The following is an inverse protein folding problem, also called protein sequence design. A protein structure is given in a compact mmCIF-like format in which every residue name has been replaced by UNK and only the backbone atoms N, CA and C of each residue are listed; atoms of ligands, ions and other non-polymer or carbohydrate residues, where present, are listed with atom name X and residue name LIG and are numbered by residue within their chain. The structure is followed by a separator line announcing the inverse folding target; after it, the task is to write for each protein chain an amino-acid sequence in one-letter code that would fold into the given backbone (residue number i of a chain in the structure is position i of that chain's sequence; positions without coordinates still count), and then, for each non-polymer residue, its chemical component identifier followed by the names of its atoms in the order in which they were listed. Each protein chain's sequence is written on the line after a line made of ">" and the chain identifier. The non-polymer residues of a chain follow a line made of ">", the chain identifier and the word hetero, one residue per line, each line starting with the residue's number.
data_IF_371074736554
#
_entry.id   IF_371074736554
#
_cell.length_a   1.000
_cell.length_b   1.000
_cell.length_c   1.000
_cell.angle_alpha   90.00
_cell.angle_beta   90.00
_cell.angle_gamma   90.00
#
_symmetry.space_group_name_H-M   'P 1'
#
loop_
_entity.id
_entity.type
_entity.pdbx_description
1 polymer ?
#
# COMPACT_ATOMS: atom_id res chain seq x y z
N UNK A 1 -7.27 21.29 -0.45
CA UNK A 1 -5.87 20.38 -0.81
C UNK A 1 -4.89 20.58 0.64
N UNK A 2 -4.94 19.62 1.32
CA UNK A 2 -4.05 19.47 2.96
C UNK A 2 -2.47 19.19 2.31
N UNK A 3 -2.11 20.46 2.46
CA UNK A 3 -0.45 19.97 1.89
C UNK A 3 0.10 20.34 3.83
N UNK A 4 0.92 18.92 3.83
CA UNK A 4 1.49 18.50 4.51
C UNK A 4 0.92 17.52 5.95
N UNK A 5 1.70 17.06 7.23
CA UNK A 5 1.37 16.39 7.65
C UNK A 5 -0.59 16.59 8.35
N UNK A 6 -1.12 15.35 8.57
CA UNK A 6 -2.49 15.51 8.27
C UNK A 6 -2.91 14.34 9.51
N UNK A 7 -4.21 14.51 10.56
CA UNK A 7 -4.17 13.29 11.60
C UNK A 7 -6.01 13.15 10.86
N UNK A 8 -6.09 11.53 10.96
CA UNK A 8 -7.23 11.22 10.60
C UNK A 8 -7.85 10.44 11.22
N UNK A 9 -9.28 9.77 11.21
CA UNK A 9 -9.58 8.63 11.63
C UNK A 9 -9.63 7.40 10.60
N UNK A 10 -9.04 6.65 10.98
CA UNK A 10 -8.85 5.05 10.43
C UNK A 10 -9.52 4.03 10.95
N UNK A 11 -10.40 3.10 10.21
CA UNK A 11 -10.82 1.93 10.87
C UNK A 11 -9.86 0.81 10.60
N UNK A 12 -9.20 0.61 11.61
CA UNK A 12 -8.47 -0.71 12.14
C UNK A 12 -9.24 -2.18 12.26
N UNK A 13 -9.13 -3.19 11.20
CA UNK A 13 -9.47 -4.73 11.85
C UNK A 13 -9.38 -4.79 13.16
N UNK A 14 -10.31 -5.25 14.22
CA UNK A 14 -9.66 -5.54 15.37
C UNK A 14 -8.93 -7.11 15.69
N UNK A 15 -8.06 -7.42 16.59
CA UNK A 15 -7.84 -8.68 16.52
C UNK A 15 -8.42 -9.16 17.46
N UNK A 16 -9.76 -10.33 16.89
CA UNK A 16 -10.24 -10.72 17.98
C UNK A 16 -10.07 -12.13 17.86
N UNK A 17 -9.94 -12.52 19.27
CA UNK A 17 -9.52 -14.33 20.21
C UNK A 17 -10.29 -15.05 19.22
N UNK A 18 -11.19 -15.00 18.09
CA UNK A 18 -12.03 -15.52 17.53
C UNK A 18 -11.69 -15.95 16.28
N UNK A 19 -10.17 -15.01 15.71
CA UNK A 19 -9.07 -15.53 14.43
C UNK A 19 -8.53 -16.51 14.81
N UNK A 20 -8.46 -17.14 16.00
CA UNK A 20 -7.49 -18.08 16.77
C UNK A 20 -8.43 -19.39 16.08
N UNK A 21 -9.41 -19.11 15.86
CA UNK A 21 -10.41 -20.64 15.69
C UNK A 21 -10.95 -20.21 13.95
N UNK A 22 -10.86 -19.32 14.32
CA UNK A 22 -11.91 -19.06 12.26
C UNK A 22 -10.81 -17.86 11.52
N UNK A 23 -11.23 -18.45 10.37
CA UNK A 23 -10.53 -16.85 9.52
C UNK A 23 -11.53 -15.55 9.12
N UNK A 24 -10.71 -14.41 9.44
CA UNK A 24 -11.57 -13.33 9.14
C UNK A 24 -11.89 -13.62 7.39
N UNK A 25 -13.35 -13.22 7.76
CA UNK A 25 -14.38 -13.31 6.13
C UNK A 25 -15.17 -12.18 6.20
N UNK A 26 -16.05 -11.89 4.85
CA UNK A 26 -16.87 -11.08 4.53
C UNK A 26 -17.65 -11.54 3.21
N UNK A 27 -18.97 -12.34 3.34
CA UNK A 27 -19.72 -12.57 2.40
C UNK A 27 -21.01 -11.62 1.97
N UNK A 28 -20.60 -11.65 0.39
CA UNK A 28 -21.35 -10.07 -0.35
C UNK A 28 -22.52 -10.74 -0.86
N UNK A 29 -23.13 -11.95 -0.72
CA UNK A 29 -24.34 -12.69 -0.46
C UNK A 29 -25.19 -12.88 0.74
N UNK A 30 -26.55 -12.14 0.21
CA UNK A 30 -27.56 -12.98 1.58
C UNK A 30 -27.03 -14.20 2.06
N UNK A 31 -27.30 -14.10 3.22
CA UNK A 31 -27.42 -15.01 4.34
C UNK A 31 -28.56 -15.41 4.89
N UNK A 32 -29.07 -17.16 4.37
CA UNK A 32 -30.44 -17.47 5.04
C UNK A 32 -30.17 -17.36 6.64
N UNK A 33 -31.35 -16.49 7.27
CA UNK A 33 -31.58 -16.36 8.13
C UNK A 33 -32.35 -17.90 9.86
N UNK A 34 -32.02 -18.87 8.73
CA UNK A 34 -32.68 -20.20 9.34
C UNK A 34 -31.14 -21.15 9.41
N UNK A 35 -29.97 -20.79 8.92
CA UNK A 35 -28.89 -21.21 8.76
C UNK A 35 -28.14 -21.16 10.44
N UNK A 36 -27.48 -22.42 10.51
CA UNK A 36 -26.48 -22.80 12.04
C UNK A 36 -25.55 -21.11 11.96
N UNK A 37 -25.88 -20.35 12.84
CA UNK A 37 -24.89 -19.23 13.09
C UNK A 37 -25.05 -18.06 11.89
N UNK A 38 -26.21 -17.43 11.06
CA UNK A 38 -26.61 -16.81 10.17
C UNK A 38 -25.61 -15.88 10.53
N UNK A 39 -24.14 -15.34 10.09
CA UNK A 39 -23.94 -13.59 9.94
C UNK A 39 -23.06 -13.93 8.28
N UNK A 40 -22.78 -12.56 8.10
CA UNK A 40 -22.56 -11.95 6.51
C UNK A 40 -21.12 -11.98 6.74
N UNK A 41 -20.25 -11.47 7.82
CA UNK A 41 -19.34 -11.75 8.32
C UNK A 41 -18.55 -11.80 9.43
N UNK A 42 -17.46 -12.12 9.74
CA UNK A 42 -17.21 -12.49 11.65
C UNK A 42 -16.16 -10.65 11.66
N UNK A 43 -15.82 -10.30 10.66
CA UNK A 43 -14.99 -8.50 10.75
C UNK A 43 -15.44 -7.64 11.82
N UNK A 44 -14.69 -7.37 12.73
CA UNK A 44 -15.10 -5.87 13.58
C UNK A 44 -13.81 -4.87 13.70
N UNK A 45 -14.34 -3.52 13.59
CA UNK A 45 -13.36 -2.66 13.40
C UNK A 45 -13.38 -1.44 14.40
N UNK A 46 -12.17 -1.45 14.48
CA UNK A 46 -12.01 0.05 15.64
C UNK A 46 -11.54 0.93 14.77
N UNK A 47 -11.81 2.21 15.26
CA UNK A 47 -11.62 3.58 14.68
C UNK A 47 -10.42 4.14 15.92
N UNK A 48 -8.88 4.55 15.04
CA UNK A 48 -8.34 4.98 15.65
C UNK A 48 -7.86 6.19 15.00
N UNK A 49 -7.45 7.26 15.43
CA UNK A 49 -6.77 9.01 14.64
C UNK A 49 -5.69 8.19 14.68
N UNK A 50 -5.16 8.86 13.66
CA UNK A 50 -3.74 8.44 12.70
C UNK A 50 -2.86 9.69 12.30
N UNK A 51 -1.49 9.75 12.27
CA UNK A 51 -0.97 11.10 11.88
C UNK A 51 -0.39 10.52 9.83
N UNK A 52 -1.06 10.89 9.24
CA UNK A 52 0.15 11.18 7.83
C UNK A 52 0.62 12.14 7.74
N UNK A 53 2.06 11.59 7.62
CA UNK A 53 3.14 12.02 7.42
C UNK A 53 4.02 12.18 6.02
N UNK A 54 3.61 13.69 5.47
CA UNK A 54 4.29 14.07 4.16
C UNK A 54 5.79 13.77 4.00
N UNK A 55 5.85 12.82 3.26
CA UNK A 55 7.22 12.13 3.61
C UNK A 55 8.54 12.99 2.55
N UNK A 56 8.07 13.96 1.55
CA UNK A 56 8.94 14.30 0.77
C UNK A 56 9.82 15.31 1.45
N UNK A 57 9.94 15.56 2.69
CA UNK A 57 11.45 16.13 3.49
C UNK A 57 11.70 15.39 3.91
N UNK A 58 11.63 13.98 3.96
CA UNK A 58 12.10 12.82 5.22
C UNK A 58 12.51 11.76 4.36
N UNK A 59 12.55 11.40 2.61
CA UNK A 59 13.00 10.77 1.87
C UNK A 59 13.85 9.74 2.16
N UNK A 60 14.98 10.20 3.14
CA UNK A 60 15.64 9.45 3.46
C UNK A 60 15.87 8.34 4.71
N UNK A 61 14.66 8.92 5.56
CA UNK A 61 14.30 8.35 6.98
C UNK A 61 13.61 6.69 7.09
N UNK A 62 13.40 6.51 5.59
CA UNK A 62 12.49 5.55 5.24
C UNK A 62 13.63 4.22 5.02
N UNK A 63 13.67 3.34 5.83
CA UNK A 63 14.50 2.32 5.62
C UNK A 63 13.43 0.75 5.74
N UNK A 64 14.39 -0.25 4.96
CA UNK A 64 13.40 -1.40 4.60
C UNK A 64 13.39 -2.52 6.43
N UNK A 65 14.39 -2.04 6.73
CA UNK A 65 14.54 -2.88 8.06
C UNK A 65 13.65 -2.51 9.22
N UNK A 66 13.20 -0.85 9.61
CA UNK A 66 12.38 -0.38 9.99
C UNK A 66 10.85 0.06 9.78
N UNK A 67 10.64 0.17 8.68
CA UNK A 67 9.70 0.67 7.71
C UNK A 67 8.75 -0.36 6.68
N UNK A 68 9.92 -1.08 6.29
CA UNK A 68 9.84 -2.05 5.34
C UNK A 68 9.34 -1.72 4.14
N UNK A 69 9.43 -0.60 3.60
CA UNK A 69 9.96 0.33 2.45
C UNK A 69 11.12 1.03 2.87
N UNK A 70 11.39 1.68 1.36
CA UNK A 70 12.42 2.75 1.07
C UNK A 70 12.22 3.76 -0.20
N UNK A 71 12.17 5.03 0.20
CA UNK A 71 12.71 5.63 -1.01
C UNK A 71 13.45 6.13 -1.69
N UNK A 72 13.42 6.14 -2.97
CA UNK A 72 14.51 6.44 -3.92
C UNK A 72 14.48 7.40 -5.22
N UNK A 73 14.96 8.76 -5.03
CA UNK A 73 14.91 9.52 -6.12
C UNK A 73 15.59 9.19 -7.34
N UNK A 74 14.91 9.46 -8.45
CA UNK A 74 15.25 8.60 -10.07
C UNK A 74 15.31 9.62 -11.42
N UNK A 75 17.02 10.61 -11.07
CA UNK A 75 16.12 11.31 -12.50
C UNK A 75 15.78 10.35 -13.29
N UNK A 76 15.10 10.99 -14.76
CA UNK A 76 14.49 10.78 -15.78
C UNK A 76 14.74 11.88 -16.70
N UNK A 77 15.15 11.26 -18.47
CA UNK A 77 15.50 11.97 -19.29
C UNK A 77 14.08 12.37 -19.94
N UNK A 78 12.83 12.30 -19.68
CA UNK A 78 11.45 12.48 -19.71
C UNK A 78 10.69 13.59 -19.62
N UNK A 79 10.36 14.08 -20.21
CA UNK A 79 9.83 15.46 -20.01
C UNK A 79 8.19 14.72 -19.60
N UNK A 80 7.33 15.48 -18.58
CA UNK A 80 5.81 15.02 -18.15
C UNK A 80 4.72 14.65 -19.42
N UNK A 81 5.02 15.87 -20.17
CA UNK A 81 4.26 15.35 -21.61
C UNK A 81 4.66 13.98 -22.08
N UNK A 82 5.67 13.25 -22.60
CA UNK A 82 6.05 12.06 -22.78
C UNK A 82 5.48 11.26 -21.90
N UNK A 83 5.13 11.00 -20.67
CA UNK A 83 4.79 10.36 -19.61
C UNK A 83 2.62 9.60 -20.79
N UNK A 84 2.02 10.73 -21.11
CA UNK A 84 0.77 10.16 -22.03
C UNK A 84 0.99 9.53 -23.13
N UNK A 85 2.38 9.46 -23.69
CA UNK A 85 2.86 8.47 -24.76
C UNK A 85 3.00 6.98 -24.30
N UNK A 86 1.77 6.04 -24.76
CA UNK A 86 2.80 4.65 -24.41
C UNK A 86 4.12 3.98 -25.25
N UNK A 87 3.87 4.60 -26.01
CA UNK A 87 5.00 3.98 -27.14
C UNK A 87 6.73 4.57 -26.79
N UNK A 88 6.11 5.70 -26.21
CA UNK A 88 7.89 6.48 -25.03
C UNK A 88 7.73 5.82 -23.78
N UNK A 89 6.68 5.65 -23.38
CA UNK A 89 6.74 4.58 -22.03
C UNK A 89 7.76 3.71 -21.87
N UNK A 90 7.31 2.37 -22.81
CA UNK A 90 7.50 1.03 -23.21
C UNK A 90 8.83 1.42 -24.02
N UNK A 91 9.19 1.85 -24.45
CA UNK A 91 10.69 2.04 -25.61
C UNK A 91 11.73 2.81 -24.40
N UNK A 92 11.29 3.37 -23.43
CA UNK A 92 12.21 4.72 -22.53
C UNK A 92 12.28 4.44 -21.32
N UNK A 93 11.19 4.43 -21.10
CA UNK A 93 11.03 4.80 -19.45
C UNK A 93 11.20 3.36 -18.69
N UNK A 94 10.62 2.42 -19.57
CA UNK A 94 10.66 0.90 -18.83
C UNK A 94 12.37 0.55 -19.23
N UNK A 95 13.45 1.07 -19.95
CA UNK A 95 15.05 0.66 -19.65
C UNK A 95 15.26 1.59 -18.66
N UNK A 96 14.75 3.13 -18.46
CA UNK A 96 15.29 3.40 -16.72
C UNK A 96 14.76 2.55 -15.99
N UNK A 97 13.53 2.01 -15.88
CA UNK A 97 12.88 1.49 -14.54
C UNK A 97 13.66 0.03 -14.39
N UNK A 98 14.53 -0.62 -15.91
CA UNK A 98 15.25 -2.02 -15.65
C UNK A 98 15.99 -1.77 -15.04
N UNK A 99 16.74 -0.45 -15.26
CA UNK A 99 18.09 -0.42 -14.43
C UNK A 99 18.15 0.16 -13.46
N UNK A 100 17.13 0.80 -12.84
CA UNK A 100 16.67 1.10 -11.47
C UNK A 100 16.52 -0.38 -10.50
N UNK A 101 16.04 -1.59 -11.00
CA UNK A 101 15.77 -3.02 -10.40
C UNK A 101 16.82 -3.64 -10.51
N UNK A 102 17.85 -3.30 -11.14
CA UNK A 102 19.57 -3.61 -11.38
C UNK A 102 20.29 -3.42 -10.11
N UNK A 103 20.05 -1.91 -9.54
CA UNK A 103 20.65 -1.33 -8.87
C UNK A 103 20.11 -0.88 -7.60
N UNK A 104 18.48 -1.20 -7.24
CA UNK A 104 18.10 -1.57 -5.64
C UNK A 104 18.63 -2.58 -4.96
N UNK A 105 19.02 -2.57 -3.55
CA UNK A 105 19.65 -3.22 -2.74
C UNK A 105 18.30 -3.84 -2.28
N UNK A 106 19.32 -5.08 -1.71
CA UNK A 106 17.68 -6.10 -1.70
C UNK A 106 17.09 -7.26 -2.66
N UNK A 107 17.15 -6.18 -3.96
CA UNK A 107 17.03 -7.37 -4.80
C UNK A 107 18.27 -8.00 -5.76
N UNK A 108 18.87 -9.54 -4.95
CA UNK A 108 19.66 -10.38 -5.32
C UNK A 108 19.42 -10.85 -6.88
N UNK A 109 18.93 -10.19 -8.14
CA UNK A 109 18.84 -11.43 -8.96
C UNK A 109 19.97 -11.98 -9.17
N UNK A 110 19.95 -13.65 -9.03
CA UNK A 110 20.29 -14.61 -9.03
C UNK A 110 20.05 -14.72 -10.23
#
# INVERSE_FOLDING_TARGET
>A
MACGTVTGEINYLKRLDLYQKEKPFQLFIPVDENSPGPRSSNLEFEMKEQTFVDIRENLRDFSLDTHGFKVGIRPTALAPADFYSRDIVETRYFDEVKDIFKNVDGVMMR
#
